data_IF_406343444510
#
_entry.id   IF_406343444510
#
_cell.length_a   1.000
_cell.length_b   1.000
_cell.length_c   1.000
_cell.angle_alpha   90.00
_cell.angle_beta   90.00
_cell.angle_gamma   90.00
#
_symmetry.space_group_name_H-M   'P 1'
#
loop_
_entity.id
_entity.type
_entity.pdbx_description
1 polymer ?
#
# COMPACT_ATOMS: atom_id res chain seq x y z
N UNK A 1 -37.55 1.24 -45.55
CA UNK A 1 -37.35 1.68 -44.06
C UNK A 1 -38.35 1.08 -43.36
N UNK A 2 -40.01 0.74 -43.94
CA UNK A 2 -40.61 -0.17 -42.61
C UNK A 2 -40.24 -1.50 -42.14
N UNK A 3 -39.22 -2.09 -43.25
CA UNK A 3 -38.60 -3.58 -43.12
C UNK A 3 -37.30 -3.26 -42.28
N UNK A 4 -37.12 -1.81 -42.01
CA UNK A 4 -35.84 -1.80 -40.72
C UNK A 4 -36.46 -1.27 -39.73
N UNK A 5 -37.39 -0.53 -39.41
CA UNK A 5 -38.12 -0.53 -38.33
C UNK A 5 -39.23 -1.91 -37.65
N UNK A 6 -38.58 -3.14 -38.24
CA UNK A 6 -39.56 -4.12 -37.64
C UNK A 6 -38.25 -5.05 -36.53
N UNK A 7 -37.22 -4.73 -37.50
CA UNK A 7 -35.75 -5.43 -36.69
C UNK A 7 -35.14 -4.71 -35.50
N UNK A 8 -35.73 -3.51 -35.08
CA UNK A 8 -35.17 -2.71 -34.04
C UNK A 8 -36.33 -2.93 -32.79
N UNK A 9 -37.33 -3.65 -32.68
CA UNK A 9 -38.23 -3.32 -31.20
C UNK A 9 -38.13 -5.36 -30.73
N UNK A 10 -37.50 -6.07 -30.36
CA UNK A 10 -37.00 -6.72 -29.76
C UNK A 10 -35.66 -7.19 -29.00
N UNK A 11 -35.19 -5.95 -28.47
CA UNK A 11 -33.96 -6.58 -27.04
C UNK A 11 -35.00 -6.90 -26.11
N UNK A 12 -35.66 -8.61 -26.16
CA UNK A 12 -35.95 -9.00 -24.76
C UNK A 12 -35.04 -9.17 -23.64
N UNK A 13 -35.90 -9.08 -22.83
CA UNK A 13 -35.37 -9.23 -21.51
C UNK A 13 -35.04 -9.75 -20.47
N UNK A 14 -34.43 -11.16 -21.98
CA UNK A 14 -33.66 -12.29 -21.75
C UNK A 14 -32.29 -12.24 -21.05
N UNK A 15 -31.81 -11.02 -21.85
CA UNK A 15 -30.00 -11.02 -21.88
C UNK A 15 -29.85 -10.19 -20.65
N UNK A 16 -31.26 -9.43 -19.80
CA UNK A 16 -31.05 -8.27 -18.85
C UNK A 16 -30.91 -9.39 -17.40
N UNK A 17 -31.62 -10.80 -17.47
CA UNK A 17 -31.61 -11.88 -16.63
C UNK A 17 -31.11 -12.66 -16.53
N UNK A 18 -30.23 -13.02 -17.52
CA UNK A 18 -29.04 -13.96 -17.86
C UNK A 18 -28.03 -13.50 -17.10
N UNK A 19 -27.83 -11.94 -17.34
CA UNK A 19 -26.46 -11.26 -16.50
C UNK A 19 -27.02 -11.02 -15.26
N UNK A 20 -27.87 -11.63 -14.94
CA UNK A 20 -28.17 -11.80 -13.15
C UNK A 20 -28.10 -13.21 -12.39
N UNK A 21 -28.28 -14.04 -13.78
CA UNK A 21 -28.16 -15.65 -12.79
C UNK A 21 -26.33 -15.88 -13.04
N UNK A 22 -25.23 -15.30 -13.47
CA UNK A 22 -24.01 -16.05 -13.28
C UNK A 22 -23.73 -15.49 -11.87
N UNK A 23 -24.46 -16.01 -11.11
CA UNK A 23 -23.18 -16.16 -9.87
C UNK A 23 -22.21 -16.27 -10.02
N UNK A 24 -21.04 -15.68 -10.05
CA UNK A 24 -19.84 -15.47 -9.80
C UNK A 24 -19.46 -16.44 -8.57
N UNK A 25 -19.56 -17.15 -9.06
CA UNK A 25 -18.82 -18.72 -8.07
C UNK A 25 -18.20 -18.31 -7.37
N UNK A 26 -17.84 -17.52 -6.61
CA UNK A 26 -16.68 -16.63 -6.01
C UNK A 26 -15.46 -17.82 -6.10
N UNK A 27 -14.83 -17.86 -6.91
CA UNK A 27 -13.24 -18.33 -6.72
C UNK A 27 -12.87 -18.28 -5.56
N UNK A 28 -12.27 -19.62 -5.69
CA UNK A 28 -12.16 -19.66 -3.98
C UNK A 28 -10.02 -18.68 -4.17
N UNK A 29 -10.32 -18.44 -2.81
CA UNK A 29 -9.23 -17.35 -2.47
C UNK A 29 -8.28 -17.73 -2.83
N UNK A 30 -7.59 -19.00 -2.38
CA UNK A 30 -6.16 -19.85 -2.79
C UNK A 30 -5.74 -19.39 -4.58
N UNK A 31 -7.03 -20.04 -5.13
CA UNK A 31 -6.96 -20.06 -6.12
C UNK A 31 -6.41 -18.90 -7.31
N UNK A 32 -7.55 -17.47 -6.88
CA UNK A 32 -6.93 -16.09 -7.09
C UNK A 32 -5.79 -16.14 -7.27
N UNK A 33 -5.22 -15.64 -5.50
CA UNK A 33 -3.83 -15.46 -5.11
C UNK A 33 -2.90 -16.63 -5.79
N UNK A 34 -3.03 -17.91 -6.26
CA UNK A 34 -2.02 -18.85 -7.21
C UNK A 34 -2.43 -18.41 -8.59
N UNK A 35 -3.31 -18.00 -9.46
CA UNK A 35 -3.25 -17.19 -10.58
C UNK A 35 -2.24 -16.08 -10.59
N UNK A 36 -2.45 -15.24 -9.59
CA UNK A 36 -1.80 -13.81 -9.85
C UNK A 36 -0.24 -14.03 -9.67
N UNK A 37 0.14 -15.00 -8.39
CA UNK A 37 1.51 -14.80 -8.40
C UNK A 37 2.24 -15.70 -9.67
N UNK A 38 1.56 -16.65 -10.44
CA UNK A 38 1.89 -17.23 -11.24
C UNK A 38 2.22 -16.62 -12.61
N UNK A 39 0.69 -15.73 -12.78
CA UNK A 39 1.33 -14.29 -13.87
C UNK A 39 2.30 -13.36 -13.47
N UNK A 40 2.42 -12.95 -12.73
CA UNK A 40 3.25 -11.96 -11.87
C UNK A 40 4.89 -12.74 -12.22
N UNK A 41 5.05 -13.79 -11.77
CA UNK A 41 6.45 -14.56 -12.12
C UNK A 41 6.56 -14.68 -13.33
N UNK A 42 5.71 -15.12 -14.50
CA UNK A 42 6.18 -15.15 -15.84
C UNK A 42 6.35 -13.39 -16.28
N UNK A 43 5.57 -12.72 -16.03
CA UNK A 43 6.27 -11.24 -16.73
C UNK A 43 7.39 -10.65 -16.20
N UNK A 44 7.76 -11.09 -14.75
CA UNK A 44 8.86 -10.74 -13.69
C UNK A 44 10.05 -11.10 -14.75
N UNK A 45 9.94 -12.66 -15.24
CA UNK A 45 10.87 -12.89 -15.74
C UNK A 45 11.20 -12.56 -17.46
N UNK A 46 10.34 -11.60 -17.90
CA UNK A 46 10.30 -11.25 -19.21
C UNK A 46 9.96 -12.21 -20.10
N UNK A 47 9.32 -13.06 -19.94
CA UNK A 47 8.80 -13.71 -21.03
C UNK A 47 7.37 -13.58 -21.79
N UNK A 48 6.53 -12.33 -21.77
CA UNK A 48 5.97 -11.76 -22.49
C UNK A 48 6.20 -9.94 -22.50
N UNK A 49 5.54 -9.68 -23.82
CA UNK A 49 5.44 -8.29 -24.28
C UNK A 49 3.93 -7.74 -23.65
N UNK A 50 4.06 -6.12 -23.90
CA UNK A 50 2.60 -5.76 -23.40
C UNK A 50 1.90 -5.84 -24.66
N UNK A 51 1.94 -6.39 -25.98
CA UNK A 51 1.00 -6.30 -26.99
C UNK A 51 0.33 -8.30 -27.08
N UNK A 52 1.51 -9.05 -26.59
CA UNK A 52 0.92 -10.65 -25.93
C UNK A 52 0.31 -10.27 -25.02
N UNK A 53 0.16 -9.26 -23.57
CA UNK A 53 -0.62 -8.92 -22.90
C UNK A 53 -2.21 -8.68 -23.04
N UNK A 54 -2.26 -7.66 -24.32
CA UNK A 54 -3.25 -7.56 -24.94
C UNK A 54 -3.95 -8.48 -25.62
N UNK A 55 -3.51 -9.58 -26.41
CA UNK A 55 -4.19 -10.81 -26.63
C UNK A 55 -3.73 -12.28 -26.34
N UNK A 56 -4.04 -12.33 -25.28
CA UNK A 56 -3.01 -13.70 -24.74
C UNK A 56 -3.30 -15.23 -25.66
N UNK A 57 -1.99 -15.31 -25.85
CA UNK A 57 -2.23 -16.57 -26.88
C UNK A 57 -3.04 -17.83 -26.47
N UNK A 58 -3.54 -18.85 -26.82
CA UNK A 58 -3.93 -20.14 -26.04
C UNK A 58 -3.18 -20.79 -25.35
N UNK A 59 -2.12 -20.95 -25.74
CA UNK A 59 -0.71 -21.54 -24.85
C UNK A 59 -0.14 -20.94 -23.95
N UNK A 60 -0.16 -19.86 -23.76
CA UNK A 60 0.13 -19.04 -22.60
C UNK A 60 -1.01 -19.37 -21.62
N UNK A 61 -2.36 -19.21 -21.75
CA UNK A 61 -3.13 -19.10 -20.80
C UNK A 61 -3.52 -20.77 -20.48
N UNK A 62 -3.78 -21.61 -21.31
CA UNK A 62 -3.18 -23.11 -21.23
C UNK A 62 -1.78 -23.06 -20.26
N UNK A 63 -0.81 -22.81 -19.97
CA UNK A 63 -0.06 -22.57 -19.43
C UNK A 63 -0.17 -22.76 -17.84
N UNK A 64 -0.49 -20.94 -18.35
CA UNK A 64 -1.08 -20.59 -16.18
C UNK A 64 -1.91 -21.37 -15.59
N UNK A 65 -2.63 -21.90 -16.94
CA UNK A 65 -4.15 -22.76 -16.27
C UNK A 65 -3.32 -24.15 -15.49
N UNK A 66 -2.40 -25.02 -16.16
CA UNK A 66 -1.74 -25.93 -16.30
C UNK A 66 -0.87 -25.96 -14.81
N UNK A 67 -0.40 -24.44 -14.61
CA UNK A 67 0.92 -24.31 -13.50
C UNK A 67 -0.45 -24.03 -12.24
N UNK A 68 -1.41 -23.27 -12.67
CA UNK A 68 -2.44 -23.32 -11.49
C UNK A 68 -3.18 -24.96 -10.83
N UNK A 69 -3.22 -25.66 -11.46
CA UNK A 69 -3.79 -27.09 -11.30
C UNK A 69 -2.58 -27.77 -10.95
N UNK A 70 -1.61 -27.60 -10.73
CA UNK A 70 -0.32 -27.94 -10.11
C UNK A 70 -0.28 -27.91 -9.11
N UNK A 71 -0.03 -26.65 -8.55
CA UNK A 71 -0.36 -25.81 -7.62
C UNK A 71 -1.01 -26.12 -6.31
N UNK A 72 -2.47 -25.66 -7.00
CA UNK A 72 -3.45 -26.54 -6.40
C UNK A 72 -3.32 -28.07 -5.65
N UNK A 73 -3.09 -28.95 -6.72
CA UNK A 73 -3.08 -29.99 -6.68
C UNK A 73 -4.34 -30.99 -7.00
N UNK A 74 -4.85 -30.29 -7.96
CA UNK A 74 -6.34 -30.29 -8.46
C UNK A 74 -6.06 -31.52 -9.33
N UNK A 75 -6.62 -32.65 -9.20
CA UNK A 75 -6.81 -33.79 -10.26
C UNK A 75 -8.34 -33.76 -11.22
N UNK A 76 -9.03 -33.26 -10.96
CA UNK A 76 -10.26 -33.12 -11.32
C UNK A 76 -11.22 -31.98 -10.61
N UNK A 77 -11.99 -31.30 -11.86
CA UNK A 77 -12.83 -29.78 -11.78
C UNK A 77 -13.82 -30.30 -12.66
N UNK A 78 -15.01 -29.24 -12.46
CA UNK A 78 -15.91 -28.97 -13.48
C UNK A 78 -15.58 -28.28 -14.97
N UNK A 79 -16.17 -28.62 -15.97
CA UNK A 79 -16.44 -27.63 -16.67
C UNK A 79 -16.88 -26.44 -16.51
N UNK A 80 -17.47 -26.14 -15.50
CA UNK A 80 -17.67 -24.77 -15.11
C UNK A 80 -16.58 -24.19 -14.42
N UNK A 81 -15.84 -24.79 -13.33
CA UNK A 81 -14.63 -24.19 -12.79
C UNK A 81 -13.62 -23.74 -13.57
N UNK A 82 -13.51 -24.84 -14.79
CA UNK A 82 -11.93 -24.31 -15.96
C UNK A 82 -12.42 -23.78 -16.15
N UNK A 83 -14.01 -23.47 -16.91
CA UNK A 83 -14.25 -21.35 -17.56
C UNK A 83 -13.90 -20.64 -16.74
N UNK A 84 -14.17 -21.02 -15.39
CA UNK A 84 -14.15 -19.89 -14.05
C UNK A 84 -12.63 -19.52 -14.04
N UNK A 85 -11.76 -20.43 -14.10
CA UNK A 85 -10.18 -20.23 -13.80
C UNK A 85 -9.97 -19.28 -15.35
N UNK A 86 -10.01 -19.69 -16.24
CA UNK A 86 -9.35 -19.42 -18.00
C UNK A 86 -10.22 -18.09 -17.81
N UNK A 87 -11.51 -17.34 -17.88
CA UNK A 87 -11.81 -16.54 -17.80
C UNK A 87 -11.05 -15.26 -16.63
N UNK A 88 -10.70 -15.79 -15.27
CA UNK A 88 -9.80 -15.12 -14.55
C UNK A 88 -8.13 -14.84 -14.90
N UNK A 89 -7.60 -15.81 -15.49
CA UNK A 89 -6.38 -16.02 -16.08
C UNK A 89 -6.44 -14.77 -17.09
N UNK A 90 -6.84 -14.77 -18.09
CA UNK A 90 -7.38 -13.85 -18.87
C UNK A 90 -7.57 -12.31 -19.21
N UNK A 91 -8.11 -12.46 -17.30
CA UNK A 91 -8.66 -10.95 -17.13
C UNK A 91 -7.43 -10.61 -16.56
N UNK A 92 -6.47 -11.10 -15.88
CA UNK A 92 -5.64 -10.63 -15.03
C UNK A 92 -4.47 -10.71 -15.76
N UNK A 93 -4.31 -10.75 -17.32
CA UNK A 93 -3.14 -11.28 -18.30
C UNK A 93 -3.58 -9.55 -18.64
N UNK A 94 -4.68 -9.14 -18.91
CA UNK A 94 -5.01 -8.14 -19.32
C UNK A 94 -4.20 -6.65 -18.39
N UNK A 95 -4.85 -7.21 -16.84
CA UNK A 95 -4.68 -6.38 -16.05
C UNK A 95 -2.75 -6.05 -15.74
N UNK A 96 -2.12 -6.63 -16.27
CA UNK A 96 -0.83 -7.17 -15.92
C UNK A 96 -0.08 -6.19 -16.87
N UNK A 97 -0.76 -5.36 -18.02
CA UNK A 97 -0.34 -4.51 -19.05
C UNK A 97 0.30 -3.49 -18.35
N UNK A 98 1.74 -3.29 -18.68
CA UNK A 98 2.43 -2.44 -18.30
C UNK A 98 2.54 -0.73 -18.71
N UNK A 99 1.73 -0.13 -17.56
CA UNK A 99 1.62 1.44 -17.86
C UNK A 99 2.95 2.00 -18.79
N UNK A 100 3.08 2.59 -19.66
CA UNK A 100 4.13 3.47 -19.90
C UNK A 100 3.82 4.83 -19.71
N UNK A 101 4.28 5.69 -18.63
CA UNK A 101 4.35 6.86 -18.21
C UNK A 101 4.43 7.73 -19.28
N UNK A 102 3.82 9.08 -19.42
CA UNK A 102 3.88 9.81 -20.42
C UNK A 102 5.14 10.42 -20.01
N UNK A 103 5.84 10.81 -21.14
CA UNK A 103 7.00 11.69 -21.32
C UNK A 103 6.57 13.20 -21.35
N UNK A 104 6.70 14.33 -20.18
CA UNK A 104 6.02 15.64 -20.00
C UNK A 104 6.64 16.41 -21.37
N UNK A 105 6.33 17.26 -21.90
CA UNK A 105 7.04 18.59 -22.31
C UNK A 105 7.07 19.56 -21.33
N UNK A 106 8.03 20.13 -21.61
CA UNK A 106 8.50 21.29 -20.29
C UNK A 106 7.19 22.46 -20.26
N UNK A 107 6.49 22.56 -21.42
CA UNK A 107 5.11 23.40 -20.96
C UNK A 107 3.77 22.82 -19.72
N UNK A 108 4.16 20.88 -20.09
CA UNK A 108 3.41 20.40 -19.16
C UNK A 108 3.89 20.32 -18.37
N UNK A 109 4.91 20.04 -17.70
CA UNK A 109 5.96 20.42 -16.51
C UNK A 109 5.56 21.36 -15.99
N UNK A 110 5.99 22.23 -16.36
CA UNK A 110 5.00 23.89 -16.20
C UNK A 110 3.62 23.88 -15.32
N UNK A 111 2.92 23.26 -16.25
CA UNK A 111 1.11 23.09 -16.01
C UNK A 111 1.60 22.14 -14.50
N UNK A 112 2.26 21.07 -14.54
CA UNK A 112 2.43 20.17 -13.46
C UNK A 112 2.72 21.03 -11.89
N UNK A 113 4.11 21.84 -12.34
CA UNK A 113 4.61 22.32 -11.46
C UNK A 113 3.32 23.25 -10.39
N UNK A 114 2.82 24.58 -11.43
CA UNK A 114 1.73 25.07 -10.51
C UNK A 114 0.15 24.75 -10.05
N UNK A 115 0.35 23.02 -10.74
CA UNK A 115 -0.47 22.26 -10.28
C UNK A 115 -0.39 21.96 -8.26
N UNK A 116 1.02 21.43 -8.42
CA UNK A 116 1.47 20.97 -7.41
C UNK A 116 1.61 22.51 -6.34
N UNK A 117 2.06 23.75 -6.29
CA UNK A 117 1.76 24.23 -6.12
C UNK A 117 1.04 25.05 -5.43
N UNK A 118 -0.53 25.09 -6.06
CA UNK A 118 -1.44 25.23 -5.78
C UNK A 118 -2.02 24.06 -4.77
N UNK A 119 -2.21 22.95 -5.09
CA UNK A 119 -2.62 21.74 -4.11
C UNK A 119 -1.63 21.98 -2.37
N UNK A 120 -0.43 22.78 -2.50
CA UNK A 120 0.06 22.82 -0.89
C UNK A 120 -0.32 24.20 -0.46
N UNK A 121 -1.23 24.99 -1.12
CA UNK A 121 -2.00 26.17 -0.84
C UNK A 121 -3.04 25.82 0.06
N UNK A 122 -3.81 24.61 -0.61
CA UNK A 122 -4.99 23.92 0.38
C UNK A 122 -4.85 23.81 1.82
N UNK A 123 -5.53 24.40 2.58
CA UNK A 123 -5.72 24.02 3.98
C UNK A 123 -5.60 22.73 4.57
N UNK A 124 -4.80 22.26 5.18
CA UNK A 124 -4.53 20.70 5.18
C UNK A 124 -4.82 21.17 7.25
N UNK A 125 -5.61 20.56 7.88
CA UNK A 125 -5.64 20.83 9.11
C UNK A 125 -4.90 19.73 9.72
N UNK A 126 -4.05 20.28 10.78
CA UNK A 126 -3.10 19.38 11.22
C UNK A 126 -3.77 18.09 12.00
N UNK A 127 -2.93 16.92 11.89
CA UNK A 127 -4.67 15.54 12.13
C UNK A 127 -4.15 15.69 13.67
N UNK A 128 -5.79 15.06 13.65
CA UNK A 128 -5.83 15.03 15.09
C UNK A 128 -6.70 16.03 16.00
N UNK A 129 -6.54 17.10 15.12
CA UNK A 129 -7.35 18.41 15.36
C UNK A 129 -8.66 18.72 15.65
N UNK A 130 -9.56 19.05 16.42
CA UNK A 130 -10.77 19.31 15.74
C UNK A 130 -11.13 19.57 14.49
N UNK A 131 -10.37 20.80 14.06
CA UNK A 131 -10.56 20.99 12.85
C UNK A 131 -10.24 19.96 11.65
N UNK A 132 -9.60 18.82 11.64
CA UNK A 132 -9.36 17.71 10.60
C UNK A 132 -10.48 16.54 11.20
N UNK A 133 -11.09 16.76 12.36
CA UNK A 133 -12.48 15.46 12.57
C UNK A 133 -13.31 16.04 11.74
N UNK A 134 -13.76 17.34 11.73
CA UNK A 134 -14.75 18.06 11.03
C UNK A 134 -14.59 17.98 9.84
N UNK A 135 -13.48 18.36 9.78
CA UNK A 135 -13.14 18.12 7.65
C UNK A 135 -13.17 17.19 7.32
N UNK A 136 -13.22 15.57 7.95
CA UNK A 136 -13.16 14.54 7.56
C UNK A 136 -14.71 13.93 7.61
N UNK A 137 -15.56 14.01 8.75
CA UNK A 137 -17.03 13.60 9.28
C UNK A 137 -17.60 14.35 7.81
N UNK A 138 -17.55 15.62 7.23
CA UNK A 138 -18.28 16.21 5.91
C UNK A 138 -17.86 15.34 5.02
N UNK A 139 -17.45 14.45 4.54
CA UNK A 139 -16.76 13.68 3.56
C UNK A 139 -16.44 12.42 3.50
N UNK A 140 -16.81 11.62 2.28
CA UNK A 140 -16.08 10.38 2.17
C UNK A 140 -14.75 10.42 1.88
N UNK A 141 -13.83 9.78 2.58
CA UNK A 141 -12.36 9.89 2.24
C UNK A 141 -11.55 8.37 1.27
N UNK A 142 -10.93 9.11 0.06
CA UNK A 142 -10.73 8.01 -0.80
C UNK A 142 -10.13 6.46 -0.10
N UNK A 143 -9.57 6.49 0.94
CA UNK A 143 -9.39 5.29 1.31
C UNK A 143 -11.24 4.50 1.74
N UNK A 144 -12.30 5.24 1.90
CA UNK A 144 -13.25 4.27 2.42
C UNK A 144 -14.27 3.95 0.46
N UNK A 145 -13.88 4.87 -0.42
CA UNK A 145 -13.98 4.72 -1.94
C UNK A 145 -14.72 3.08 -2.53
N UNK A 146 -13.53 2.30 -1.78
CA UNK A 146 -13.14 0.88 -2.48
C UNK A 146 -13.98 0.21 -1.65
N UNK A 147 -14.88 0.78 0.01
CA UNK A 147 -16.13 -0.09 0.24
C UNK A 147 -17.25 0.57 -0.23
N UNK A 148 -18.12 1.70 -0.33
CA UNK A 148 -18.58 2.45 -1.24
C UNK A 148 -18.92 1.63 -2.76
N UNK A 149 -17.84 1.55 -3.65
CA UNK A 149 -17.64 0.81 -4.62
C UNK A 149 -18.06 -1.08 -4.54
N UNK A 150 -18.29 -1.52 -3.37
CA UNK A 150 -18.66 -2.89 -2.85
C UNK A 150 -17.36 -3.60 -3.19
N UNK A 151 -15.85 -2.88 -3.33
CA UNK A 151 -14.66 -3.91 -3.84
C UNK A 151 -14.23 -4.66 -2.23
N UNK A 152 -14.27 -3.61 -1.51
CA UNK A 152 -13.92 -4.02 0.03
C UNK A 152 -14.34 -4.94 1.25
N UNK A 153 -13.32 -6.37 1.11
CA UNK A 153 -13.85 -7.57 1.71
C UNK A 153 -14.21 -7.37 2.81
N UNK A 154 -13.71 -6.41 3.80
CA UNK A 154 -13.67 -6.81 5.02
C UNK A 154 -14.50 -5.50 5.65
N UNK A 155 -15.07 -4.57 5.11
CA UNK A 155 -16.02 -3.66 5.55
C UNK A 155 -17.43 -3.96 4.70
N UNK A 156 -18.32 -3.56 5.12
CA UNK A 156 -19.83 -3.20 4.46
C UNK A 156 -20.17 -1.93 4.26
N UNK A 157 -20.56 -1.36 3.13
CA UNK A 157 -21.69 -0.29 2.81
C UNK A 157 -22.06 0.25 3.97
N UNK A 158 -22.96 -0.26 4.29
CA UNK A 158 -23.75 0.07 5.78
C UNK A 158 -22.75 0.76 6.73
N UNK A 159 -21.65 0.06 7.10
CA UNK A 159 -20.24 0.24 8.30
C UNK A 159 -19.87 1.80 7.67
N UNK A 160 -19.85 1.96 6.76
CA UNK A 160 -19.06 3.29 6.38
C UNK A 160 -20.10 4.37 6.47
N UNK A 161 -21.36 4.20 6.13
CA UNK A 161 -22.36 4.98 6.02
C UNK A 161 -22.58 5.46 7.71
N UNK A 162 -22.58 4.67 8.68
CA UNK A 162 -22.69 4.65 10.10
C UNK A 162 -22.18 5.48 10.57
N UNK A 163 -20.43 5.26 10.25
CA UNK A 163 -18.90 5.86 10.71
C UNK A 163 -19.12 7.75 10.35
N UNK A 164 -19.91 8.25 9.30
CA UNK A 164 -19.69 9.27 9.40
C UNK A 164 -21.92 9.71 9.58
N UNK A 165 -22.36 9.42 10.49
CA UNK A 165 -23.21 9.73 11.44
C UNK A 165 -22.99 9.56 12.66
N UNK A 166 -22.11 9.88 13.30
CA UNK A 166 -21.28 10.35 14.83
C UNK A 166 -21.76 8.50 15.60
N UNK A 167 -21.05 7.82 15.06
CA UNK A 167 -21.26 6.73 15.75
C UNK A 167 -20.21 6.59 16.29
N UNK A 168 -19.51 6.45 17.44
CA UNK A 168 -18.16 6.29 18.45
C UNK A 168 -17.61 4.74 18.04
N UNK A 169 -17.33 4.82 17.17
CA UNK A 169 -16.56 3.25 16.67
C UNK A 169 -15.32 2.93 17.10
N UNK A 170 -14.83 2.62 18.14
CA UNK A 170 -13.34 2.82 18.47
C UNK A 170 -12.57 2.40 17.46
N UNK A 171 -11.70 2.73 17.07
CA UNK A 171 -10.68 2.62 16.33
C UNK A 171 -9.31 1.52 16.90
N UNK A 172 -8.99 0.14 16.91
CA UNK A 172 -8.44 -0.55 17.38
C UNK A 172 -7.23 -0.80 16.78
N UNK A 173 -5.88 0.24 16.96
CA UNK A 173 -4.74 -0.18 16.39
C UNK A 173 -3.97 -1.19 16.50
N UNK A 174 -3.40 -2.27 15.71
CA UNK A 174 -2.63 -3.17 15.80
C UNK A 174 -1.62 -3.22 15.30
N UNK A 175 -1.10 -4.47 15.29
CA UNK A 175 0.54 -4.66 15.08
C UNK A 175 0.88 -4.42 13.32
N UNK A 176 -0.35 -4.50 12.58
CA UNK A 176 0.01 -4.19 10.92
C UNK A 176 -0.17 -2.76 10.85
N UNK A 177 -0.98 -2.47 11.57
CA UNK A 177 -1.51 -0.60 11.55
C UNK A 177 0.19 0.01 11.89
N UNK A 178 0.73 0.08 13.17
CA UNK A 178 1.45 0.09 13.92
C UNK A 178 3.24 -0.29 12.74
N UNK A 179 3.06 -1.59 12.07
CA UNK A 179 3.91 -1.81 11.22
C UNK A 179 4.15 -0.44 9.85
N UNK A 180 2.94 -0.61 9.61
CA UNK A 180 2.38 0.10 8.38
C UNK A 180 3.00 1.61 8.94
N UNK A 181 2.34 2.33 9.64
CA UNK A 181 3.06 3.72 9.73
C UNK A 181 4.60 3.81 10.05
N UNK A 182 5.12 3.02 10.79
CA UNK A 182 6.81 3.25 11.01
C UNK A 182 7.54 2.95 9.93
N UNK A 183 6.89 1.68 8.88
CA UNK A 183 7.62 1.79 7.94
C UNK A 183 6.83 2.56 6.55
N UNK A 184 6.07 3.16 6.45
CA UNK A 184 5.81 4.32 5.01
C UNK A 184 6.58 5.22 4.98
N UNK A 185 7.23 5.73 5.88
CA UNK A 185 8.79 6.30 5.50
C UNK A 185 9.71 6.30 5.09
N UNK A 186 10.09 4.98 5.58
CA UNK A 186 10.85 3.88 4.71
C UNK A 186 10.57 3.87 3.24
N UNK A 187 9.68 3.80 3.15
CA UNK A 187 9.58 3.31 1.84
C UNK A 187 9.83 4.60 0.57
N UNK A 188 8.93 5.92 1.42
CA UNK A 188 8.76 7.19 0.86
C UNK A 188 10.41 7.17 0.34
N UNK A 189 11.42 7.03 1.75
CA UNK A 189 13.23 7.46 1.41
C UNK A 189 13.56 6.54 0.47
N UNK A 190 13.08 5.48 0.24
CA UNK A 190 13.50 4.26 -0.95
C UNK A 190 13.53 4.63 -2.07
N UNK A 191 11.80 5.27 -2.61
CA UNK A 191 11.45 5.41 -3.24
C UNK A 191 12.25 7.00 -3.72
N UNK A 192 12.46 7.72 -3.23
CA UNK A 192 12.90 8.84 -3.11
C UNK A 192 14.64 8.86 -3.72
N UNK A 193 15.08 7.99 -2.97
CA UNK A 193 16.86 7.29 -3.74
C UNK A 193 16.44 6.60 -4.63
N UNK A 194 16.10 5.81 -4.94
CA UNK A 194 15.86 4.62 -6.37
C UNK A 194 15.55 6.07 -7.69
N UNK A 195 14.88 7.18 -7.22
CA UNK A 195 14.23 7.52 -8.33
C UNK A 195 14.58 9.31 -8.24
N UNK A 196 15.90 9.40 -7.42
CA UNK A 196 16.76 10.82 -7.28
C UNK A 196 15.47 11.77 -7.61
N UNK A 197 14.28 12.05 -6.21
CA UNK A 197 12.95 12.64 -6.33
C UNK A 197 13.00 13.55 -4.69
N UNK A 198 12.25 14.21 -4.78
CA UNK A 198 11.88 14.89 -3.66
C UNK A 198 10.22 14.68 -3.47
N UNK A 199 9.60 13.97 -2.83
CA UNK A 199 8.59 13.69 -2.22
C UNK A 199 8.08 14.47 -1.20
N UNK A 200 6.56 15.53 -1.26
CA UNK A 200 5.68 15.82 -0.48
C UNK A 200 4.79 15.67 0.22
N UNK A 201 4.57 15.20 1.13
CA UNK A 201 3.59 14.75 1.60
C UNK A 201 2.09 15.73 2.09
N UNK A 202 0.90 14.86 1.76
CA UNK A 202 -0.28 15.75 2.17
C UNK A 202 -1.10 15.44 3.17
N UNK A 203 -1.89 16.21 3.57
CA UNK A 203 -2.90 16.20 4.82
C UNK A 203 -3.75 15.76 3.94
N UNK A 204 -5.11 15.69 4.51
CA UNK A 204 -6.84 15.43 3.61
C UNK A 204 -6.77 16.99 2.47
N UNK A 205 -6.70 16.25 1.34
CA UNK A 205 -7.19 17.70 0.33
C UNK A 205 -8.68 17.49 -0.42
N UNK A 206 -9.54 18.37 -0.20
CA UNK A 206 -10.88 18.18 -0.59
C UNK A 206 -10.75 18.15 -1.76
N UNK A 207 -11.98 17.48 -2.75
CA UNK A 207 -12.29 17.31 -3.65
C UNK A 207 -12.77 19.05 -4.82
N UNK A 208 -12.64 19.83 -5.40
CA UNK A 208 -12.71 20.85 -5.86
C UNK A 208 -14.46 21.15 -5.89
N UNK A 209 -14.81 20.02 -6.64
CA UNK A 209 -16.06 19.86 -6.98
C UNK A 209 -17.25 19.01 -6.41
N UNK A 210 -16.85 17.99 -5.76
CA UNK A 210 -17.53 17.58 -5.23
C UNK A 210 -17.26 17.40 -3.43
N UNK A 211 -18.32 18.51 -2.73
CA UNK A 211 -17.83 19.27 -1.52
C UNK A 211 -17.91 17.93 -0.26
N UNK A 212 -18.93 16.77 -0.65
CA UNK A 212 -18.27 15.68 0.18
C UNK A 212 -17.90 14.57 0.30
N UNK A 213 -16.35 14.64 -0.87
CA UNK A 213 -15.52 14.00 -0.89
C UNK A 213 -13.89 14.53 -0.68
N UNK A 214 -12.98 13.80 -0.57
CA UNK A 214 -11.56 14.26 -0.22
C UNK A 214 -10.73 12.91 -0.62
N UNK A 215 -9.53 13.30 -0.25
CA UNK A 215 -8.69 12.27 -0.50
C UNK A 215 -7.14 12.65 0.09
N UNK A 216 -6.11 11.90 0.78
CA UNK A 216 -5.45 11.87 1.20
C UNK A 216 -3.90 10.92 0.88
N UNK A 217 -3.19 11.60 -0.46
CA UNK A 217 -2.09 10.77 -1.06
C UNK A 217 -1.00 10.91 -0.06
N UNK A 218 -0.60 9.59 -0.03
CA UNK A 218 0.68 9.28 1.19
C UNK A 218 2.11 10.65 0.62
N UNK A 219 2.21 10.28 -1.07
CA UNK A 219 3.05 11.72 -1.14
C UNK A 219 2.61 11.68 -2.80
N UNK A 220 3.26 13.51 -3.33
CA UNK A 220 3.55 13.85 -4.56
C UNK A 220 4.83 14.29 -4.57
N UNK A 221 5.64 13.67 -5.46
CA UNK A 221 6.67 14.08 -6.10
C UNK A 221 6.83 15.51 -6.42
N UNK A 222 7.27 16.34 -6.06
CA UNK A 222 7.61 17.75 -5.88
C UNK A 222 8.09 18.49 -6.89
N UNK A 223 8.00 19.65 -7.20
CA UNK A 223 7.83 20.54 -8.10
C UNK A 223 10.07 20.89 -8.06
N UNK A 224 10.41 20.85 -7.06
CA UNK A 224 11.78 20.95 -7.11
C UNK A 224 12.45 19.38 -7.30
N UNK A 225 11.95 18.55 -7.50
CA UNK A 225 12.65 17.16 -7.61
C UNK A 225 13.62 17.65 -9.14
N UNK A 226 14.64 16.74 -9.14
CA UNK A 226 15.63 16.23 -9.95
C UNK A 226 15.28 15.89 -11.04
N UNK A 227 14.63 14.79 -10.84
CA UNK A 227 14.08 14.00 -11.75
C UNK A 227 12.82 14.44 -12.46
N UNK A 228 12.79 15.28 -13.58
CA UNK A 228 11.78 16.11 -14.06
C UNK A 228 10.85 15.32 -14.38
N UNK A 229 10.86 14.07 -14.52
CA UNK A 229 9.75 13.06 -15.86
C UNK A 229 9.09 12.80 -14.61
N UNK A 230 9.06 12.71 -13.28
CA UNK A 230 8.48 12.47 -12.37
C UNK A 230 7.21 13.08 -12.08
N UNK A 231 7.77 14.47 -11.89
CA UNK A 231 7.11 15.98 -11.20
C UNK A 231 5.83 15.30 -11.35
N UNK A 232 4.85 15.41 -10.02
CA UNK A 232 3.45 15.47 -10.25
C UNK A 232 2.90 13.93 -9.97
N UNK A 233 4.13 13.01 -10.20
CA UNK A 233 3.70 11.63 -9.50
C UNK A 233 3.65 11.20 -8.50
N UNK A 234 2.41 10.68 -8.15
CA UNK A 234 1.55 10.36 -6.69
C UNK A 234 2.19 9.10 -6.19
N UNK A 235 2.68 8.95 -5.30
CA UNK A 235 2.76 7.43 -4.45
C UNK A 235 1.80 7.17 -3.36
N UNK A 236 1.51 6.29 -3.35
CA UNK A 236 0.42 5.27 -2.52
C UNK A 236 1.12 4.24 -1.67
N UNK A 237 1.71 3.81 -0.94
CA UNK A 237 2.41 3.03 0.13
C UNK A 237 1.33 1.63 0.42
N UNK A 238 1.68 1.03 0.85
CA UNK A 238 1.53 -0.44 1.55
C UNK A 238 2.70 -1.06 1.99
N UNK A 239 2.72 -1.26 3.51
CA UNK A 239 3.54 -2.18 3.86
C UNK A 239 2.80 -3.64 4.52
N UNK A 240 2.15 -4.10 3.43
CA UNK A 240 1.38 -5.38 4.27
C UNK A 240 2.59 -6.11 5.37
N UNK A 241 2.02 -6.52 6.31
CA UNK A 241 2.67 -7.68 7.62
C UNK A 241 2.61 -8.78 7.31
N UNK A 242 1.82 -9.57 6.35
CA UNK A 242 1.75 -10.54 5.59
C UNK A 242 0.84 -11.30 4.50
N UNK A 243 0.70 -10.29 3.84
CA UNK A 243 -0.53 -10.42 2.93
C UNK A 243 0.58 -10.49 2.06
N UNK A 244 0.42 -11.80 0.98
CA UNK A 244 1.65 -11.83 -0.31
C UNK A 244 1.53 -10.32 -1.16
N UNK A 245 2.62 -9.95 -1.58
CA UNK A 245 2.76 -9.33 -2.80
C UNK A 245 2.52 -9.77 -3.77
N UNK A 246 1.59 -9.90 -5.05
CA UNK A 246 1.23 -10.30 -6.10
C UNK A 246 1.48 -9.51 -7.04
N UNK A 247 2.37 -8.46 -7.13
CA UNK A 247 2.30 -7.17 -7.85
C UNK A 247 1.09 -6.60 -9.08
N UNK A 248 0.33 -6.95 -8.27
CA UNK A 248 -1.12 -6.43 -8.72
C UNK A 248 -2.35 -5.65 -7.65
N UNK A 249 -2.29 -4.26 -7.95
CA UNK A 249 -3.09 -3.70 -7.01
C UNK A 249 -4.57 -4.23 -6.30
N UNK A 250 -4.68 -4.34 -5.63
CA UNK A 250 -6.57 -4.77 -4.94
C UNK A 250 -7.50 -3.86 -5.20
N UNK A 251 -8.45 -4.01 -5.70
CA UNK A 251 -9.79 -3.28 -6.25
C UNK A 251 -9.92 -2.08 -5.57
N UNK A 252 -9.63 -2.48 -4.02
CA UNK A 252 -10.60 -1.86 -2.78
C UNK A 252 -9.01 -0.73 -3.07
N UNK A 253 -7.99 -1.01 -2.76
CA UNK A 253 -6.78 -0.31 -3.25
C UNK A 253 -6.88 0.89 -4.40
N UNK A 254 -6.88 0.05 -5.65
CA UNK A 254 -6.72 0.86 -7.30
C UNK A 254 -8.23 1.85 -7.03
N UNK A 255 -9.21 1.29 -6.09
CA UNK A 255 -10.17 3.06 -5.71
C UNK A 255 -10.05 3.74 -5.43
N UNK A 256 -9.30 3.91 -3.92
CA UNK A 256 -8.36 4.38 -3.69
C UNK A 256 -7.71 5.55 -4.57
N UNK A 257 -6.80 4.71 -4.96
CA UNK A 257 -5.26 5.41 -5.64
C UNK A 257 -6.71 6.38 -6.61
N UNK A 258 -7.57 5.76 -7.53
CA UNK A 258 -8.40 6.88 -8.43
C UNK A 258 -9.16 7.94 -8.20
N UNK A 259 -9.65 7.37 -6.77
CA UNK A 259 -10.13 9.12 -5.92
C UNK A 259 -9.01 9.66 -5.51
N UNK A 260 -8.12 9.43 -5.25
CA UNK A 260 -6.75 10.54 -4.97
C UNK A 260 -6.15 11.39 -6.42
N UNK A 261 -6.56 10.37 -7.71
CA UNK A 261 -5.69 10.62 -9.23
C UNK A 261 -6.65 11.69 -9.36
N UNK A 262 -8.20 11.19 -9.03
CA UNK A 262 -9.03 12.87 -9.69
C UNK A 262 -9.33 13.86 -8.41
N UNK A 263 -9.11 13.52 -7.12
CA UNK A 263 -8.79 14.81 -6.44
C UNK A 263 -8.04 16.01 -7.02
N UNK A 264 -6.72 15.59 -6.72
CA UNK A 264 -5.06 16.37 -6.96
C UNK A 264 -5.26 16.16 -8.32
N UNK A 265 -5.85 15.95 -8.89
CA UNK A 265 -6.22 16.23 -10.70
C UNK A 265 -4.62 15.65 -11.23
N UNK A 266 -4.25 14.88 -10.90
CA UNK A 266 -2.82 13.98 -11.36
C UNK A 266 -3.12 12.73 -11.74
N UNK A 267 -2.68 12.38 -13.05
CA UNK A 267 -2.78 11.27 -13.98
C UNK A 267 -2.25 10.09 -13.72
N UNK A 268 -1.33 10.35 -12.45
CA UNK A 268 -0.30 8.69 -12.54
C UNK A 268 0.12 8.73 -10.95
N UNK A 269 -0.21 7.41 -10.72
CA UNK A 269 0.33 6.63 -9.25
C UNK A 269 1.02 5.63 -9.45
N UNK A 270 2.16 5.64 -8.30
CA UNK A 270 3.03 4.30 -8.24
C UNK A 270 2.38 4.14 -7.04
N UNK A 271 2.43 2.47 -6.88
CA UNK A 271 1.47 2.17 -6.25
C UNK A 271 2.62 1.17 -5.59
N UNK A 272 2.98 1.36 -4.36
CA UNK A 272 4.38 0.84 -3.81
C UNK A 272 3.88 -0.13 -2.52
N UNK A 273 4.06 -1.29 -2.98
CA UNK A 273 4.20 -2.44 -2.03
C UNK A 273 5.35 -3.28 -1.73
N UNK A 274 5.66 -3.06 -0.24
CA UNK A 274 7.06 -3.04 0.12
C UNK A 274 6.86 -3.58 1.43
N UNK A 275 7.84 -5.61 1.56
CA UNK A 275 7.43 -6.54 2.42
C UNK A 275 8.97 -6.26 3.20
N UNK A 276 8.88 -5.44 4.51
CA UNK A 276 9.78 -5.40 5.30
C UNK A 276 10.21 -6.26 6.54
N UNK A 277 11.23 -6.43 7.16
CA UNK A 277 11.60 -7.17 8.14
C UNK A 277 12.42 -6.12 9.12
N UNK A 278 12.29 -6.78 10.34
CA UNK A 278 13.63 -6.81 11.31
C UNK A 278 14.58 -7.62 11.32
N UNK A 279 15.77 -7.27 11.48
CA UNK A 279 16.60 -8.28 11.77
C UNK A 279 16.85 -8.55 13.40
N UNK A 280 17.47 -9.92 13.69
CA UNK A 280 16.71 -10.58 15.48
C UNK A 280 17.87 -9.66 16.14
N UNK A 281 19.21 -9.62 15.43
CA UNK A 281 20.09 -9.15 16.25
C UNK A 281 20.88 -7.72 15.33
N UNK A 282 21.45 -7.07 15.76
CA UNK A 282 22.44 -6.21 14.92
C UNK A 282 23.38 -6.49 14.24
N UNK A 283 24.57 -7.78 14.56
CA UNK A 283 25.23 -8.20 13.89
C UNK A 283 24.78 -8.63 12.88
N UNK A 284 23.11 -9.36 12.51
CA UNK A 284 22.60 -9.97 11.27
C UNK A 284 22.89 -9.06 10.32
N UNK A 285 22.05 -8.01 10.74
CA UNK A 285 22.17 -7.11 9.70
C UNK A 285 23.82 -5.99 9.04
N UNK A 286 24.88 -6.28 9.66
CA UNK A 286 25.92 -5.93 9.55
C UNK A 286 26.87 -7.41 8.69
N UNK A 287 26.24 -8.34 8.92
CA UNK A 287 26.85 -9.94 8.02
C UNK A 287 25.88 -9.46 6.99
N UNK A 288 24.53 -9.50 6.93
CA UNK A 288 24.08 -9.78 5.21
C UNK A 288 24.09 -8.43 4.23
N UNK A 289 25.17 -9.01 3.68
CA UNK A 289 25.45 -7.84 2.80
C UNK A 289 25.55 -8.24 1.43
N UNK A 290 24.85 -7.12 0.07
CA UNK A 290 24.84 -7.66 -1.07
C UNK A 290 26.13 -6.98 -1.56
N UNK A 291 26.20 -6.24 -3.26
CA UNK A 291 26.67 -5.77 -3.42
C UNK A 291 27.91 -4.60 -2.86
N UNK A 292 27.29 -4.13 -1.30
CA UNK A 292 27.60 -3.16 -0.66
C UNK A 292 27.09 -3.15 0.23
N UNK A 293 27.78 -2.49 1.45
CA UNK A 293 26.26 -2.76 2.85
C UNK A 293 25.36 -1.71 2.90
N UNK A 294 24.63 -1.32 2.36
CA UNK A 294 23.66 -0.61 2.50
C UNK A 294 22.62 -2.00 1.83
N UNK A 295 23.21 -2.17 0.93
CA UNK A 295 22.01 -3.62 0.27
C UNK A 295 22.34 -4.65 1.33
N UNK A 296 21.35 -5.59 1.19
CA UNK A 296 21.49 -7.05 2.11
C UNK A 296 21.43 -8.51 1.11
N UNK A 297 21.91 -9.23 0.94
CA UNK A 297 21.98 -10.29 0.15
C UNK A 297 21.34 -10.52 -1.09
N UNK A 298 19.88 -10.48 -0.91
CA UNK A 298 18.85 -10.15 -1.83
C UNK A 298 19.13 -9.10 -2.94
N UNK A 299 19.96 -8.38 -2.96
CA UNK A 299 20.16 -7.08 -3.63
C UNK A 299 18.84 -5.69 -3.19
N UNK A 300 18.39 -5.91 -2.38
CA UNK A 300 17.33 -5.01 -1.57
C UNK A 300 18.21 -3.98 -0.73
N UNK A 301 17.55 -2.85 0.04
CA UNK A 301 17.79 -1.95 0.51
C UNK A 301 17.46 -2.70 1.90
N UNK A 302 18.40 -2.25 3.37
CA UNK A 302 18.67 -2.21 4.92
C UNK A 302 19.09 -1.11 5.04
N UNK A 303 18.23 -0.96 6.76
CA UNK A 303 18.79 0.55 7.26
C UNK A 303 18.29 0.37 8.35
N UNK A 304 18.07 1.45 9.29
CA UNK A 304 17.99 1.82 11.08
C UNK A 304 16.94 2.67 11.06
N UNK A 305 16.20 2.46 11.94
CA UNK A 305 14.94 3.23 12.53
C UNK A 305 15.25 3.43 13.89
N UNK A 306 15.38 4.20 14.83
CA UNK A 306 15.12 4.34 16.17
C UNK A 306 13.91 4.92 16.19
N UNK A 307 13.42 3.78 17.24
CA UNK A 307 11.51 4.67 18.05
C UNK A 307 12.27 4.75 18.95
N UNK A 308 11.40 5.86 19.49
CA UNK A 308 10.63 7.11 20.72
C UNK A 308 9.59 7.10 20.88
N UNK A 309 9.27 7.62 22.53
CA UNK A 309 7.74 7.55 22.48
C UNK A 309 8.06 9.19 22.78
N UNK A 310 6.81 9.96 22.59
CA UNK A 310 6.99 11.16 22.70
C UNK A 310 5.60 11.34 24.08
N UNK A 311 6.51 11.87 25.48
CA UNK A 311 5.48 11.91 26.54
C UNK A 311 4.40 13.00 26.55
N UNK A 312 4.73 13.86 26.40
CA UNK A 312 4.01 15.31 26.03
C UNK A 312 2.93 14.94 24.75
N UNK A 313 2.65 14.28 24.18
CA UNK A 313 1.46 14.12 22.76
C UNK A 313 1.20 12.66 23.00
N UNK A 314 1.82 11.87 23.78
CA UNK A 314 1.19 10.31 24.14
C UNK A 314 1.02 9.52 22.89
N UNK A 315 2.36 9.96 21.97
CA UNK A 315 2.26 9.05 20.85
C UNK A 315 4.11 8.51 20.59
N UNK A 316 4.15 7.13 19.83
CA UNK A 316 5.31 7.12 19.29
C UNK A 316 5.81 7.99 17.98
N UNK A 317 7.22 8.16 18.09
CA UNK A 317 7.56 9.07 17.28
C UNK A 317 9.27 7.68 16.79
N UNK A 318 9.66 8.15 15.18
CA UNK A 318 10.17 7.40 14.59
C UNK A 318 11.90 8.26 14.50
N UNK A 319 12.93 7.95 14.06
CA UNK A 319 13.88 8.66 13.84
C UNK A 319 14.58 7.51 12.35
N UNK A 320 14.91 7.93 11.25
CA UNK A 320 15.21 7.43 10.55
C UNK A 320 16.52 7.64 9.94
N UNK A 321 17.14 6.58 9.58
CA UNK A 321 18.59 6.83 9.38
C UNK A 321 18.79 7.12 7.88
N UNK A 322 19.39 7.87 6.94
CA UNK A 322 19.90 8.23 5.69
C UNK A 322 20.12 6.94 5.21
N UNK A 323 19.65 6.79 3.82
CA UNK A 323 20.14 5.15 3.24
C UNK A 323 21.63 5.50 2.22
N UNK A 324 21.94 4.68 2.22
CA UNK A 324 23.20 4.58 1.45
C UNK A 324 24.61 4.75 2.18
N UNK A 325 24.50 4.56 3.67
CA UNK A 325 25.16 5.49 4.71
C UNK A 325 26.33 3.77 4.77
N UNK A 326 27.62 4.47 5.53
CA UNK A 326 28.76 3.37 5.97
C UNK A 326 28.17 2.99 7.50
N UNK A 327 28.93 1.68 7.53
CA UNK A 327 28.45 1.54 9.06
C UNK A 327 28.88 2.25 9.82
N UNK A 328 30.27 3.08 9.71
CA UNK A 328 30.80 4.12 11.14
C UNK A 328 29.85 5.02 10.93
N UNK A 329 28.82 5.39 9.87
CA UNK A 329 28.00 6.87 9.55
C UNK A 329 26.96 6.53 10.51
N UNK A 330 26.77 5.27 10.19
CA UNK A 330 25.53 4.86 11.13
C UNK A 330 25.46 4.66 12.90
N UNK A 331 26.66 4.13 12.91
CA UNK A 331 27.09 3.89 14.30
C UNK A 331 27.08 5.78 15.53
N UNK A 332 27.76 6.43 14.43
CA UNK A 332 27.69 7.86 14.60
C UNK A 332 26.42 7.94 15.27
N UNK A 333 25.61 8.23 13.97
CA UNK A 333 24.32 8.62 13.65
C UNK A 333 23.17 8.11 14.63
N UNK A 334 23.45 6.89 15.04
CA UNK A 334 22.59 6.12 16.37
C UNK A 334 22.59 6.61 17.64
N UNK A 335 24.16 7.22 18.21
CA UNK A 335 25.11 7.66 19.26
C UNK A 335 24.14 8.98 19.73
N UNK A 336 24.29 9.59 17.92
CA UNK A 336 23.76 11.20 18.40
C UNK A 336 22.40 10.76 18.29
N UNK A 337 21.39 10.35 18.32
CA UNK A 337 19.92 10.44 17.88
C UNK A 337 19.67 9.93 19.28
N UNK A 338 20.41 8.53 20.03
CA UNK A 338 19.64 8.51 21.04
C UNK A 338 20.36 9.17 22.31
N UNK A 339 21.67 9.58 22.33
CA UNK A 339 22.15 10.98 23.28
C UNK A 339 21.30 12.08 23.38
N UNK A 340 20.39 12.66 22.25
CA UNK A 340 19.42 13.78 21.46
C UNK A 340 17.90 13.43 22.71
N UNK A 341 17.59 11.96 22.43
CA UNK A 341 16.85 11.58 23.54
C UNK A 341 16.49 10.89 24.47
N UNK A 342 17.23 11.08 25.05
CA UNK A 342 17.93 10.84 26.63
C UNK A 342 18.24 12.26 27.20
N UNK A 343 18.54 13.61 26.55
CA UNK A 343 18.44 14.98 26.80
C UNK A 343 17.23 15.44 27.06
N UNK A 344 16.01 14.80 26.41
CA UNK A 344 14.88 15.59 26.12
C UNK A 344 13.78 14.62 26.40
N UNK A 345 13.28 15.40 28.25
CA UNK A 345 12.69 15.45 29.10
C UNK A 345 11.32 15.07 28.23
N UNK A 346 10.54 15.06 27.46
CA UNK A 346 9.62 14.43 26.48
C UNK A 346 9.84 13.05 25.86
N UNK A 347 11.09 13.06 25.65
CA UNK A 347 11.25 11.75 25.00
C UNK A 347 11.78 10.12 25.70
N UNK A 348 11.41 8.90 25.19
CA UNK A 348 11.80 7.97 25.69
C UNK A 348 12.12 7.47 24.56
N UNK A 349 13.07 6.88 24.60
CA UNK A 349 13.82 5.90 23.88
C UNK A 349 13.16 4.26 24.26
N UNK A 350 12.89 3.61 23.09
CA UNK A 350 12.18 2.33 23.21
C UNK A 350 13.59 1.44 22.49
N UNK A 351 13.68 1.54 21.56
CA UNK A 351 14.61 0.38 20.94
C UNK A 351 15.51 1.13 19.41
N UNK A 352 15.88 0.39 19.42
CA UNK A 352 16.98 0.23 17.56
C UNK A 352 15.85 -0.39 16.92
N UNK A 353 15.95 -0.40 15.49
CA UNK A 353 15.49 -1.50 14.51
C UNK A 353 16.12 -1.46 13.36
N UNK A 354 17.23 -2.30 13.40
CA UNK A 354 17.71 -2.79 12.03
C UNK A 354 16.77 -3.42 10.51
N UNK A 355 16.40 -2.71 9.77
CA UNK A 355 15.71 -3.74 8.91
C UNK A 355 15.97 -3.84 7.97
N UNK A 356 15.47 -4.57 7.00
CA UNK A 356 15.98 -4.99 5.58
C UNK A 356 13.99 -4.65 4.58
N UNK A 357 14.30 -4.72 3.77
CA UNK A 357 13.56 -5.20 2.24
C UNK A 357 13.94 -6.61 1.91
N UNK A 358 12.14 -7.75 1.93
CA UNK A 358 12.28 -8.60 1.57
C UNK A 358 11.93 -8.72 -0.08
N UNK A 359 11.20 -7.94 -0.51
CA UNK A 359 10.11 -7.61 -1.62
C UNK A 359 9.52 -6.33 -1.60
N UNK A 360 9.87 -5.77 -2.89
CA UNK A 360 9.57 -4.49 -3.41
C UNK A 360 9.00 -4.54 -4.67
N UNK A 361 7.43 -3.55 -5.09
CA UNK A 361 7.15 -4.05 -5.71
C UNK A 361 6.35 -2.86 -6.45
N UNK A 362 6.55 -1.83 -7.41
CA UNK A 362 6.04 -0.82 -7.46
C UNK A 362 5.21 -1.25 -9.09
N UNK A 363 3.63 -0.82 -8.83
CA UNK A 363 2.86 -0.62 -9.88
C UNK A 363 2.46 0.68 -10.26
N UNK A 364 3.35 0.90 -11.27
CA UNK A 364 2.09 2.47 -11.72
C UNK A 364 1.07 2.09 -12.62
N UNK A 365 -0.22 3.10 -12.06
CA UNK A 365 -1.48 2.93 -12.31
C UNK A 365 -1.84 4.45 -12.43
N UNK A 366 -2.52 4.57 -13.62
CA UNK A 366 -3.19 5.64 -14.99
C UNK A 366 -4.63 5.74 -14.11
N UNK A 367 -4.68 7.19 -14.03
CA UNK A 367 -5.89 7.74 -13.86
C UNK A 367 -7.44 7.24 -15.10
N UNK A 368 -8.70 6.83 -14.34
CA UNK A 368 -9.30 6.40 -15.39
C UNK A 368 -10.90 7.09 -15.06
N UNK A 369 -10.38 8.50 -15.83
CA UNK A 369 -11.67 9.58 -15.50
C UNK A 369 -13.19 9.03 -16.06
N UNK A 370 -12.90 8.02 -16.85
CA UNK A 370 -14.53 7.07 -17.87
C UNK A 370 -14.76 6.82 -16.71
N UNK A 371 -13.92 5.40 -15.85
CA UNK A 371 -14.70 4.54 -14.54
C UNK A 371 -15.28 6.42 -13.43
N UNK A 372 -14.31 6.30 -13.14
CA UNK A 372 -14.95 7.81 -12.06
C UNK A 372 -15.97 8.85 -12.52
N UNK A 373 -16.01 9.12 -13.35
CA UNK A 373 -17.46 10.01 -14.21
C UNK A 373 -18.42 8.76 -13.99
N UNK A 374 -18.47 8.05 -14.40
CA UNK A 374 -19.58 7.12 -14.93
C UNK A 374 -20.01 6.28 -13.64
N UNK A 375 -18.99 5.88 -12.97
CA UNK A 375 -19.09 4.62 -12.04
C UNK A 375 -18.92 5.36 -10.43
N UNK A 376 -17.81 6.12 -10.18
CA UNK A 376 -17.72 6.44 -8.82
C UNK A 376 -18.81 7.68 -8.57
N UNK A 377 -18.69 8.38 -9.22
CA UNK A 377 -18.94 9.68 -8.49
C UNK A 377 -20.41 9.71 -8.61
N UNK A 378 -21.52 8.70 -9.18
CA UNK A 378 -22.85 8.14 -8.82
C UNK A 378 -22.73 7.67 -7.27
N UNK A 379 -21.88 6.85 -7.28
CA UNK A 379 -22.30 6.09 -6.00
C UNK A 379 -21.77 6.88 -4.54
N UNK A 380 -20.68 7.50 -5.10
CA UNK A 380 -20.22 8.96 -4.38
C UNK A 380 -21.97 9.64 -3.81
N UNK A 381 -22.50 10.14 -4.41
CA UNK A 381 -23.20 10.52 -4.56
C UNK A 381 -24.11 9.74 -3.33
N UNK A 382 -24.88 9.15 -4.03
CA UNK A 382 -25.72 7.98 -3.20
C UNK A 382 -25.27 7.65 -2.47
N UNK A 383 -24.11 7.42 -1.52
CA UNK A 383 -23.58 7.20 -0.85
C UNK A 383 -23.67 8.69 0.57
N UNK A 384 -23.77 9.50 -0.06
CA UNK A 384 -23.65 10.59 0.46
C UNK A 384 -25.06 10.88 1.22
N UNK A 385 -25.99 10.75 0.11
CA UNK A 385 -27.61 10.87 0.40
C UNK A 385 -27.86 9.64 1.33
N UNK A 386 -27.52 8.53 1.70
CA UNK A 386 -27.34 7.63 2.42
C UNK A 386 -27.29 8.25 3.71
N UNK A 387 -25.65 8.71 4.33
CA UNK A 387 -25.19 9.38 4.97
C UNK A 387 -25.82 10.24 5.74
N UNK A 388 -26.60 11.39 4.60
CA UNK A 388 -27.61 12.45 4.90
C UNK A 388 -28.77 11.92 5.44
N UNK A 389 -29.75 10.50 4.87
CA UNK A 389 -30.73 9.93 5.59
C UNK A 389 -30.91 9.60 7.24
N UNK A 390 -29.42 9.16 7.17
CA UNK A 390 -29.46 8.20 8.29
C UNK A 390 -28.96 9.57 9.49
N UNK A 391 -28.10 10.04 9.40
CA UNK A 391 -27.78 11.63 10.11
C UNK A 391 -29.20 11.77 10.98
N UNK A 392 -30.52 11.88 10.42
CA UNK A 392 -31.71 12.36 10.30
C UNK A 392 -32.67 11.93 11.95
N UNK A 393 -31.76 10.23 11.72
CA UNK A 393 -32.18 9.30 12.74
C UNK A 393 -31.74 9.11 14.31
N UNK A 394 -32.90 9.16 15.12
CA UNK A 394 -31.85 9.10 16.65
C UNK A 394 -30.62 8.03 16.67
N UNK A 395 -29.61 8.40 17.53
CA UNK A 395 -28.23 7.53 18.08
C UNK A 395 -28.87 6.71 18.23
N UNK A 396 -30.31 6.05 19.56
CA UNK A 396 -30.64 4.64 19.77
C UNK A 396 -30.91 3.73 18.62
N UNK A 397 -31.35 4.61 17.47
CA UNK A 397 -32.10 3.45 16.25
C UNK A 397 -30.70 3.18 15.35
N UNK A 398 -29.56 4.12 15.25
CA UNK A 398 -28.42 4.01 14.65
C UNK A 398 -28.15 2.66 15.01
N UNK A 399 -27.84 2.98 16.60
CA UNK A 399 -27.28 1.37 17.57
C UNK A 399 -27.80 0.50 16.99
N UNK A 400 -29.12 0.41 17.33
CA UNK A 400 -29.81 -0.97 17.18
C UNK A 400 -29.85 -1.84 15.38
N UNK A 401 -29.57 -0.67 14.50
CA UNK A 401 -29.21 -1.02 13.46
C UNK A 401 -27.38 -1.72 12.94
N UNK A 402 -26.66 -0.72 13.56
CA UNK A 402 -25.43 -0.98 13.88
C UNK A 402 -24.95 -2.56 14.38
N UNK A 403 -24.02 -3.56 13.50
CA UNK A 403 -24.02 -4.64 13.25
C UNK A 403 -22.63 -5.08 13.36
N UNK A 404 -21.87 -4.65 14.34
CA UNK A 404 -20.42 -4.90 13.99
C UNK A 404 -19.63 -6.35 13.87
N UNK A 405 -18.80 -6.17 12.29
CA UNK A 405 -18.35 -7.25 11.85
C UNK A 405 -17.92 -8.01 13.13
N UNK A 406 -18.37 -9.29 13.52
CA UNK A 406 -17.57 -9.92 14.57
C UNK A 406 -16.44 -10.79 13.98
N UNK A 407 -15.60 -10.50 14.51
CA UNK A 407 -14.13 -10.62 14.34
C UNK A 407 -13.78 -12.48 14.70
N UNK A 408 -13.83 -12.99 14.07
CA UNK A 408 -13.43 -14.59 14.03
C UNK A 408 -12.44 -14.54 14.30
N UNK A 409 -11.45 -14.81 15.78
CA UNK A 409 -9.64 -15.13 15.65
C UNK A 409 -9.56 -16.26 14.93
N UNK A 410 -8.86 -16.13 13.95
CA UNK A 410 -8.12 -17.30 13.49
C UNK A 410 -7.08 -18.56 14.42
N UNK A 411 -8.22 -19.64 15.05
CA UNK A 411 -7.81 -20.57 15.61
C UNK A 411 -6.76 -21.21 14.79
N UNK A 412 -5.11 -20.54 14.63
CA UNK A 412 -4.53 -21.23 13.79
C UNK A 412 -3.63 -22.13 15.27
N UNK A 413 -4.27 -23.34 15.15
CA UNK A 413 -3.84 -24.53 15.30
C UNK A 413 -2.29 -24.26 15.00
N UNK A 414 -1.19 -24.50 15.71
CA UNK A 414 0.33 -24.42 15.56
C UNK A 414 0.59 -26.18 15.42
N UNK A 415 0.36 -26.25 14.11
CA UNK A 415 1.15 -28.05 13.50
C UNK A 415 2.79 -27.48 13.88
N UNK A 416 3.01 -27.90 15.38
CA UNK A 416 4.51 -28.12 15.80
C UNK A 416 4.59 -29.30 14.83
N UNK A 417 5.69 -29.38 13.59
CA UNK A 417 6.58 -29.67 13.23
C UNK A 417 7.63 -30.04 14.06
N UNK A 418 7.88 -31.28 14.53
CA UNK A 418 8.63 -31.99 15.24
C UNK A 418 10.12 -32.24 14.23
N UNK A 419 11.13 -31.72 14.22
CA UNK A 419 12.23 -31.60 13.77
C UNK A 419 12.73 -32.81 14.36
N UNK A 420 12.92 -34.05 13.54
CA UNK A 420 13.52 -34.70 14.20
C UNK A 420 15.36 -34.70 14.89
N UNK A 421 15.49 -34.72 16.30
CA UNK A 421 16.99 -34.26 16.48
C UNK A 421 17.64 -35.18 16.62
N UNK A 422 18.48 -35.66 15.50
CA UNK A 422 19.63 -36.26 15.75
C UNK A 422 20.53 -35.91 16.48
N UNK A 423 20.70 -36.25 17.70
CA UNK A 423 21.73 -36.51 19.10
C UNK A 423 23.00 -36.67 18.00
N UNK A 424 24.26 -35.60 18.45
CA UNK A 424 25.46 -35.54 18.46
C UNK A 424 26.29 -35.12 19.57
N UNK A 425 26.51 -36.35 19.96
CA UNK A 425 27.55 -35.85 22.02
C UNK A 425 28.79 -35.40 21.83
N UNK A 426 29.15 -35.14 22.45
CA UNK A 426 30.05 -33.81 23.05
C UNK A 426 31.10 -34.38 22.29
N UNK A 427 31.95 -33.41 22.28
CA UNK A 427 33.41 -32.94 23.15
C UNK A 427 33.91 -31.82 22.74
N UNK A 428 34.50 -31.71 24.13
CA UNK A 428 34.94 -30.67 24.98
C UNK A 428 36.70 -30.21 23.78
N UNK A 429 36.84 -29.03 23.56
CA UNK A 429 38.07 -28.28 23.92
C UNK A 429 38.52 -27.13 23.92
N UNK A 430 38.93 -26.80 24.67
CA UNK A 430 39.70 -25.58 25.43
C UNK A 430 40.32 -24.94 24.23
N UNK A 431 40.56 -24.07 23.99
CA UNK A 431 42.05 -23.21 24.36
C UNK A 431 41.47 -21.45 23.84
N UNK A 432 42.34 -20.47 24.87
CA UNK A 432 42.55 -19.22 24.68
C UNK A 432 43.02 -18.67 23.72
N UNK A 433 43.04 -17.38 22.81
CA UNK A 433 43.89 -16.34 22.69
C UNK A 433 43.02 -15.16 22.59
N UNK A 434 44.17 -14.21 23.63
CA UNK A 434 44.00 -12.24 23.52
C UNK A 434 44.67 -12.03 21.87
N UNK A 435 44.67 -11.05 21.64
CA UNK A 435 45.23 -9.59 21.04
C UNK A 435 44.59 -8.58 20.07
N UNK A 436 44.14 -7.54 20.99
CA UNK A 436 44.60 -5.83 20.97
C UNK A 436 44.71 -5.56 19.69
N UNK A 437 43.95 -3.95 19.42
CA UNK A 437 44.32 -2.89 19.73
C UNK A 437 44.57 -2.24 18.22
N UNK A 438 44.02 -1.04 17.93
CA UNK A 438 44.61 0.22 17.59
C UNK A 438 44.51 0.61 15.73
N UNK A 439 44.19 1.20 15.68
CA UNK A 439 44.31 2.44 14.45
C UNK A 439 43.17 3.54 14.27
N UNK A 440 43.06 4.14 14.83
CA UNK A 440 42.88 6.02 14.92
C UNK A 440 41.67 6.35 13.66
N UNK A 441 41.19 7.57 14.41
CA UNK A 441 39.93 8.62 13.91
C UNK A 441 41.03 9.50 12.76
N UNK A 442 40.69 9.60 11.93
CA UNK A 442 40.55 11.19 11.39
C UNK A 442 38.86 11.44 10.70
N UNK A 443 39.11 12.52 11.89
CA UNK A 443 37.81 13.30 11.57
C UNK A 443 37.78 14.61 10.59
N UNK A 444 36.25 14.24 9.42
CA UNK A 444 35.82 15.36 8.47
C UNK A 444 34.48 15.87 8.80
N UNK A 445 34.33 17.15 9.68
CA UNK A 445 32.83 16.99 10.06
C UNK A 445 32.14 18.15 8.90
N UNK A 446 30.93 17.90 8.21
CA UNK A 446 30.25 18.60 8.14
C UNK A 446 28.62 17.70 7.47
N UNK A 447 27.98 17.33 8.39
CA UNK A 447 26.87 16.83 8.25
C UNK A 447 25.84 17.26 8.78
N UNK A 448 24.97 18.20 7.52
CA UNK A 448 23.49 18.92 7.86
C UNK A 448 22.80 18.11 7.92
N UNK A 449 22.33 18.42 9.18
CA UNK A 449 20.67 17.56 10.07
C UNK A 449 19.44 17.80 9.33
N UNK A 450 19.29 17.01 8.23
CA UNK A 450 17.55 16.95 7.97
C UNK A 450 16.77 16.45 8.84
N UNK A 451 16.16 17.29 9.50
CA UNK A 451 15.17 17.10 10.70
C UNK A 451 14.19 16.80 9.62
N UNK A 452 13.27 15.35 9.36
CA UNK A 452 12.47 14.64 8.36
C UNK A 452 11.11 15.48 9.37
N UNK A 453 10.06 15.39 8.95
CA UNK A 453 9.02 16.06 9.31
C UNK A 453 8.41 14.65 9.89
N UNK A 454 7.53 15.09 11.05
CA UNK A 454 7.35 14.06 12.33
C UNK A 454 5.60 12.75 11.09
N UNK A 455 5.79 11.88 10.99
CA UNK A 455 5.14 10.75 10.88
C UNK A 455 3.97 10.79 11.88
N UNK A 456 2.97 11.14 11.92
CA UNK A 456 1.59 10.96 12.80
C UNK A 456 0.67 10.02 12.47
N UNK A 457 0.98 8.85 13.37
CA UNK A 457 -0.05 7.68 13.31
C UNK A 457 -1.25 8.27 13.84
N UNK A 458 -2.71 7.22 13.72
CA UNK A 458 -3.64 7.73 13.86
C UNK A 458 -3.92 6.43 15.37
N UNK A 459 -3.95 7.11 16.24
CA UNK A 459 -4.57 6.32 17.59
C UNK A 459 -5.13 7.67 18.84
N UNK A 460 -6.38 7.51 18.53
CA UNK A 460 -7.43 8.53 19.84
C UNK A 460 -6.78 7.47 21.48
#
# INVERSE_FOLDING_TARGET
MEQYLQNVKKIDIKIYNVLKSIKITKMNKDTKLNILLIIHDIISNGEMSNKELNTPTNDIKDLIFNMVMVVEKKKKISSEEEIEIKDNIEKYLKKSIKIIPTNYNKTEIGKICNLILNLKKIPQPEQRTPEWHIFRNNRLTASDLGTVMGYNPYEKYINAVFKKCGLDIPFVTNKAIQHGVKYEEVVTNIFEFRNDVSIFEYGCIPHPEIKHFGASPDGIVDSNSKNRSMIGRMIEIKCPSGRPITGFCPEYYWAQVQGQLDVCDLEFCDFVECFIKEYAEKEEYYLDIGINDYYNKNGLEKGVVIDAYNLSKGKDVYFYCELGKSRTYIELWESKIIDTIMEDSNLEYQRTSYWKVLKYNDLLIKRDVKWWNEEAVPKINKYWEDVLEYRKKPMDELNLLYKPNKYKPNNFKKKIIKQNTLSFTDSKLDTNSKLDTNSKLETDSKLETTIGFLTDSDDD
#
